data_IF_499665409521
#
_entry.id   IF_499665409521
#
_cell.length_a   1.000
_cell.length_b   1.000
_cell.length_c   1.000
_cell.angle_alpha   90.00
_cell.angle_beta   90.00
_cell.angle_gamma   90.00
#
_symmetry.space_group_name_H-M   'P 1'
#
loop_
_entity.id
_entity.type
_entity.pdbx_description
1 polymer ?
#
# COMPACT_ATOMS: atom_id res chain seq x y z
N UNK A 1 -47.05 -53.57 20.17
CA UNK A 1 -45.99 -53.53 20.67
C UNK A 1 -45.14 -53.91 19.72
N UNK A 2 -44.35 -52.80 19.24
CA UNK A 2 -43.43 -52.11 18.41
C UNK A 2 -42.16 -51.67 18.68
N UNK A 3 -41.27 -51.83 18.40
CA UNK A 3 -39.70 -51.64 18.13
C UNK A 3 -39.13 -50.85 17.44
N UNK A 4 -38.82 -49.58 18.21
CA UNK A 4 -38.23 -48.55 16.83
C UNK A 4 -36.76 -48.89 17.16
N UNK A 5 -36.26 -49.12 16.52
CA UNK A 5 -34.92 -49.21 16.61
C UNK A 5 -34.20 -47.82 15.97
N UNK A 6 -33.56 -47.12 16.91
CA UNK A 6 -32.96 -45.92 16.55
C UNK A 6 -31.44 -46.06 15.68
N UNK A 7 -31.21 -45.30 14.32
CA UNK A 7 -30.47 -45.06 14.08
C UNK A 7 -29.51 -44.20 14.03
N UNK A 8 -28.37 -44.53 14.58
CA UNK A 8 -26.75 -43.69 15.60
C UNK A 8 -26.50 -43.27 13.77
N UNK A 9 -26.68 -41.62 13.44
CA UNK A 9 -26.44 -41.15 12.95
C UNK A 9 -24.40 -40.26 13.20
N UNK A 10 -23.47 -40.89 12.96
CA UNK A 10 -22.01 -40.63 13.15
C UNK A 10 -22.07 -38.79 12.35
N UNK A 11 -22.25 -38.13 13.11
CA UNK A 11 -21.77 -36.68 12.65
C UNK A 11 -20.05 -36.61 12.56
N UNK A 12 -19.68 -36.78 11.57
CA UNK A 12 -18.42 -36.47 11.23
C UNK A 12 -18.15 -34.93 11.48
N UNK A 13 -17.97 -34.12 12.93
CA UNK A 13 -17.68 -32.92 12.28
C UNK A 13 -16.27 -32.79 11.50
N UNK A 14 -16.04 -32.38 10.54
CA UNK A 14 -14.99 -31.85 9.39
C UNK A 14 -14.87 -30.19 10.58
N UNK A 15 -13.54 -30.22 11.49
CA UNK A 15 -13.14 -29.04 11.82
C UNK A 15 -12.32 -28.54 11.30
N UNK A 16 -12.43 -27.48 9.90
CA UNK A 16 -11.93 -26.70 9.13
C UNK A 16 -10.70 -26.07 9.84
N UNK A 17 -9.72 -26.17 9.20
CA UNK A 17 -8.29 -25.54 9.51
C UNK A 17 -8.70 -24.13 9.16
N UNK A 18 -8.92 -23.01 9.67
CA UNK A 18 -9.58 -21.89 9.87
C UNK A 18 -8.29 -21.05 9.47
N UNK A 19 -7.60 -21.65 8.91
CA UNK A 19 -6.29 -20.20 9.07
C UNK A 19 -6.03 -19.37 9.63
N UNK A 20 -5.83 -19.06 10.66
CA UNK A 20 -6.42 -17.41 11.90
C UNK A 20 -5.13 -16.74 10.62
N UNK A 21 -5.61 -15.70 9.83
CA UNK A 21 -4.51 -14.63 9.09
C UNK A 21 -3.84 -14.01 10.56
N UNK A 22 -2.61 -13.77 10.77
CA UNK A 22 -2.20 -12.82 11.90
C UNK A 22 -2.70 -11.46 11.42
N UNK A 23 -3.20 -11.22 12.81
CA UNK A 23 -3.43 -9.73 13.34
C UNK A 23 -2.59 -9.01 13.42
N UNK A 24 -2.34 -7.91 12.62
CA UNK A 24 -1.13 -6.67 12.74
C UNK A 24 -1.41 -5.56 13.99
N UNK A 25 -0.95 -5.00 14.67
CA UNK A 25 -1.44 -4.03 15.11
C UNK A 25 -1.54 -2.97 14.29
N UNK A 26 -2.66 -1.98 14.48
CA UNK A 26 -3.16 -0.51 14.14
C UNK A 26 -1.62 0.08 13.86
N UNK A 27 -2.15 0.59 12.40
CA UNK A 27 -0.46 1.65 12.30
C UNK A 27 -1.06 3.01 12.77
N UNK A 28 -0.19 3.67 13.82
CA UNK A 28 0.20 4.52 14.39
C UNK A 28 1.37 5.52 14.20
N UNK A 29 1.02 6.22 13.08
CA UNK A 29 1.93 7.40 12.34
C UNK A 29 2.97 8.35 13.49
N UNK A 30 1.57 8.62 14.43
CA UNK A 30 2.26 9.56 15.14
C UNK A 30 3.13 9.28 16.32
N UNK A 31 2.75 7.65 16.63
CA UNK A 31 4.30 6.78 17.22
C UNK A 31 5.39 6.88 16.49
N UNK A 32 4.95 6.66 15.06
CA UNK A 32 6.43 6.14 14.49
C UNK A 32 7.14 7.17 14.18
N UNK A 33 6.70 8.68 13.90
CA UNK A 33 7.51 9.97 14.03
C UNK A 33 7.69 10.44 15.30
N UNK A 34 7.07 10.39 16.47
CA UNK A 34 7.88 11.16 17.70
C UNK A 34 6.69 12.40 17.71
N UNK A 35 6.35 12.77 19.33
CA UNK A 35 5.39 14.07 18.58
C UNK A 35 5.83 15.44 17.76
N UNK A 36 6.78 15.51 18.79
CA UNK A 36 7.67 16.87 18.00
C UNK A 36 7.45 16.97 16.17
N UNK A 37 7.79 15.60 15.80
CA UNK A 37 7.59 15.23 14.05
C UNK A 37 6.72 15.53 13.61
N UNK A 38 5.23 15.12 14.43
CA UNK A 38 3.91 15.00 13.93
C UNK A 38 3.17 16.42 14.23
N UNK A 39 3.81 17.17 15.26
CA UNK A 39 2.82 18.05 15.45
C UNK A 39 3.22 19.51 14.21
N UNK A 40 5.02 18.61 13.64
CA UNK A 40 5.67 20.02 12.67
C UNK A 40 4.83 19.73 11.57
N UNK A 41 3.85 18.71 11.27
CA UNK A 41 3.22 18.36 10.12
C UNK A 41 1.59 19.24 9.68
N UNK A 42 1.31 20.01 9.07
CA UNK A 42 0.24 20.54 8.53
C UNK A 42 -0.79 19.70 9.33
N UNK A 43 -1.88 20.52 9.64
CA UNK A 43 -3.26 19.72 9.92
C UNK A 43 -4.06 19.09 9.08
N UNK A 44 -3.77 19.08 7.89
CA UNK A 44 -4.99 18.26 7.26
C UNK A 44 -4.01 17.22 6.46
N UNK A 45 -1.92 16.98 6.50
CA UNK A 45 -1.54 16.00 6.48
C UNK A 45 -1.96 14.81 7.76
N UNK A 46 -1.58 15.66 9.31
CA UNK A 46 -1.98 15.12 10.70
C UNK A 46 -3.57 14.29 10.13
N UNK A 47 -4.61 14.76 9.58
CA UNK A 47 -6.14 14.48 9.40
C UNK A 47 -6.09 13.35 8.58
N UNK A 48 -4.75 13.15 7.47
CA UNK A 48 -4.95 12.11 6.63
C UNK A 48 -4.37 10.61 7.05
N UNK A 49 -3.60 10.55 7.93
CA UNK A 49 -2.58 9.90 8.43
C UNK A 49 -3.09 9.62 10.15
N UNK A 50 -4.02 9.89 10.38
CA UNK A 50 -4.44 10.02 12.01
C UNK A 50 -5.19 8.98 11.87
N UNK A 51 -5.30 8.32 13.33
CA UNK A 51 -6.21 7.53 13.99
C UNK A 51 -7.56 7.78 13.12
N UNK A 52 -8.29 8.48 12.86
CA UNK A 52 -9.77 8.70 11.96
C UNK A 52 -9.70 8.10 10.64
N UNK A 53 -8.58 8.24 9.68
CA UNK A 53 -8.18 7.34 8.89
C UNK A 53 -8.77 5.73 8.83
N UNK A 54 -8.57 5.51 10.01
CA UNK A 54 -8.23 4.05 10.86
C UNK A 54 -10.29 3.93 10.94
N UNK A 55 -11.03 4.31 11.29
CA UNK A 55 -12.31 4.28 12.08
C UNK A 55 -13.28 3.81 10.66
N UNK A 56 -12.80 3.02 10.21
CA UNK A 56 -14.43 2.01 9.66
C UNK A 56 -14.81 2.44 8.04
N UNK A 57 -14.39 3.09 7.84
CA UNK A 57 -14.66 4.26 6.84
C UNK A 57 -13.82 4.22 5.38
N UNK A 58 -14.42 3.71 4.24
CA UNK A 58 -13.28 3.97 3.02
C UNK A 58 -13.73 5.41 2.81
N UNK A 59 -12.18 6.31 2.51
CA UNK A 59 -11.76 7.57 2.14
C UNK A 59 -11.09 7.09 0.93
N UNK A 60 -11.98 7.96 0.10
CA UNK A 60 -11.74 7.89 -1.44
C UNK A 60 -11.17 9.31 -2.13
N UNK A 61 -10.24 9.51 -2.25
CA UNK A 61 -9.34 10.58 -2.96
C UNK A 61 -9.66 10.58 -4.74
N UNK A 62 -9.71 11.94 -5.24
CA UNK A 62 -9.87 11.80 -6.89
C UNK A 62 -8.93 12.87 -7.17
N UNK A 63 -8.14 12.85 -8.39
CA UNK A 63 -7.67 13.36 -8.81
C UNK A 63 -6.76 12.74 -9.98
N UNK A 64 -5.50 13.35 -10.60
CA UNK A 64 -4.86 13.64 -11.84
C UNK A 64 -3.10 12.82 -11.81
N UNK A 65 -2.70 12.26 -12.11
CA UNK A 65 -1.78 11.51 -12.22
C UNK A 65 -0.65 11.62 -12.97
N UNK A 66 0.72 12.27 -12.93
CA UNK A 66 1.74 12.23 -14.28
C UNK A 66 2.36 10.46 -13.97
N UNK A 67 2.54 10.02 -14.75
CA UNK A 67 3.04 8.33 -14.80
C UNK A 67 4.58 8.75 -15.87
N UNK A 68 5.34 8.28 -15.46
CA UNK A 68 6.40 8.12 -15.98
C UNK A 68 7.06 6.84 -15.68
N UNK A 69 7.95 6.28 -16.57
CA UNK A 69 9.28 4.95 -16.75
C UNK A 69 9.74 4.86 -17.19
N UNK A 70 11.11 5.00 -17.07
CA UNK A 70 12.44 4.40 -18.60
C UNK A 70 12.10 3.19 -18.95
N UNK A 71 12.75 2.61 -19.71
CA UNK A 71 13.02 1.40 -20.01
C UNK A 71 12.94 0.50 -19.57
N UNK A 72 13.75 0.32 -18.23
CA UNK A 72 14.01 -0.93 -17.18
C UNK A 72 12.68 -0.67 -16.24
N UNK A 73 12.41 0.33 -15.91
CA UNK A 73 10.92 0.48 -15.09
C UNK A 73 9.75 0.11 -15.83
N UNK A 74 9.69 0.50 -17.10
CA UNK A 74 8.57 -0.68 -17.88
C UNK A 74 8.70 -1.99 -17.84
N UNK A 75 9.80 -2.72 -18.25
CA UNK A 75 9.84 -4.34 -18.19
C UNK A 75 9.87 -4.29 -16.81
N UNK A 76 9.83 -3.63 -15.66
CA UNK A 76 10.10 -3.96 -14.47
C UNK A 76 7.97 -3.74 -13.64
N UNK A 77 7.63 -3.00 -14.42
CA UNK A 77 5.90 -2.78 -14.23
C UNK A 77 5.24 -3.48 -15.12
N UNK A 78 5.93 -4.02 -16.12
CA UNK A 78 4.88 -5.32 -17.21
C UNK A 78 5.60 -6.84 -16.12
N UNK A 79 6.17 -7.20 -15.73
CA UNK A 79 7.08 -8.14 -15.41
C UNK A 79 5.61 -8.31 -14.06
N UNK A 80 5.78 -7.38 -13.27
CA UNK A 80 4.54 -7.56 -11.86
C UNK A 80 3.75 -7.66 -12.03
N UNK A 81 3.04 -7.74 -13.20
CA UNK A 81 1.93 -7.67 -13.96
C UNK A 81 1.36 -9.44 -13.73
N UNK A 82 2.26 -10.23 -13.20
CA UNK A 82 1.79 -11.34 -12.73
C UNK A 82 1.96 -11.86 -11.68
N UNK A 83 2.28 -10.41 -10.43
CA UNK A 83 2.17 -11.10 -9.30
C UNK A 83 1.12 -9.61 -8.92
N UNK A 84 -0.07 -9.48 -9.39
CA UNK A 84 -1.04 -8.38 -9.19
C UNK A 84 -0.97 -7.06 -8.96
N UNK A 85 0.06 -6.89 -10.23
CA UNK A 85 0.36 -5.24 -10.56
C UNK A 85 0.60 -4.30 -9.97
N UNK A 86 1.72 -4.61 -8.73
CA UNK A 86 2.18 -3.47 -7.71
C UNK A 86 2.37 -2.47 -8.45
N UNK A 87 2.73 -2.39 -9.60
CA UNK A 87 3.07 -0.80 -10.13
C UNK A 87 2.18 -0.29 -11.52
N UNK A 88 2.28 0.77 -11.83
CA UNK A 88 1.10 0.90 -12.99
C UNK A 88 2.01 0.62 -14.28
N UNK A 89 1.35 -0.14 -14.96
CA UNK A 89 2.03 -0.68 -16.61
C UNK A 89 2.31 -0.08 -17.38
N UNK A 90 1.93 1.35 -17.32
CA UNK A 90 1.55 2.32 -18.61
C UNK A 90 2.26 3.81 -17.90
N UNK A 91 2.67 4.58 -18.85
CA UNK A 91 2.74 6.10 -18.80
C UNK A 91 1.58 6.58 -19.49
N UNK A 92 1.80 7.72 -18.70
CA UNK A 92 0.48 8.92 -19.06
C UNK A 92 0.77 10.14 -18.38
N UNK A 93 0.51 11.31 -19.11
CA UNK A 93 0.59 12.67 -18.33
C UNK A 93 -0.95 12.78 -17.99
N UNK A 94 -1.43 13.55 -16.94
CA UNK A 94 -3.18 13.92 -16.28
C UNK A 94 -3.81 12.06 -16.55
N UNK A 95 -3.28 11.31 -16.20
CA UNK A 95 -4.35 10.48 -15.93
C UNK A 95 -4.72 10.32 -14.68
N UNK A 96 -6.80 10.30 -15.22
CA UNK A 96 -7.39 10.54 -13.96
C UNK A 96 -6.97 9.32 -12.76
N UNK A 97 -6.87 9.16 -11.24
CA UNK A 97 -6.67 8.26 -10.95
C UNK A 97 -7.41 8.77 -9.50
N UNK A 98 -7.92 7.62 -9.13
CA UNK A 98 -8.72 7.51 -7.83
C UNK A 98 -8.13 6.85 -6.44
N UNK A 99 -7.94 7.14 -5.61
CA UNK A 99 -7.66 6.53 -4.58
C UNK A 99 -8.27 5.82 -3.47
N UNK A 100 -8.73 4.38 -3.04
CA UNK A 100 -9.57 4.31 -2.06
C UNK A 100 -8.46 3.83 -0.76
N UNK A 101 -8.81 4.81 0.38
CA UNK A 101 -7.66 3.87 1.63
C UNK A 101 -8.79 3.45 2.23
N UNK A 102 -8.76 2.41 2.58
CA UNK A 102 -9.27 1.57 4.06
C UNK A 102 -8.84 0.18 4.59
N UNK A 103 -9.59 0.01 5.90
CA UNK A 103 -8.68 -0.68 6.25
C UNK A 103 -8.46 -2.49 5.83
N UNK A 104 -7.28 -2.61 5.94
CA UNK A 104 -7.68 -4.33 5.70
C UNK A 104 -7.79 -5.40 7.03
N UNK A 105 -9.50 -6.15 7.42
CA UNK A 105 -9.25 -6.76 8.15
C UNK A 105 -8.11 -7.44 8.82
N UNK A 106 -7.26 -7.61 8.66
CA UNK A 106 -5.85 -8.26 8.91
C UNK A 106 -5.05 -7.22 9.98
N UNK A 107 -5.66 -6.01 10.09
CA UNK A 107 -5.03 -4.88 10.18
C UNK A 107 -4.08 -4.29 9.99
N UNK A 108 -4.53 -3.57 8.61
CA UNK A 108 -3.42 -2.85 7.98
C UNK A 108 -4.52 -1.50 7.33
N UNK A 109 -3.91 -0.74 6.68
CA UNK A 109 -4.04 0.08 5.68
C UNK A 109 -3.85 -0.22 4.16
N UNK A 110 -4.76 -0.21 3.38
CA UNK A 110 -5.16 -0.25 2.01
C UNK A 110 -5.22 0.83 1.46
N UNK A 111 -4.27 0.87 0.35
CA UNK A 111 -3.98 1.87 -0.49
C UNK A 111 -4.74 1.23 -2.20
N UNK A 112 -5.97 1.60 -2.55
CA UNK A 112 -6.03 1.26 -3.92
C UNK A 112 -5.92 2.55 -4.73
N UNK A 113 -5.44 2.00 -5.86
CA UNK A 113 -4.82 3.42 -6.69
C UNK A 113 -5.64 2.74 -8.09
N UNK A 114 -6.65 3.44 -8.60
CA UNK A 114 -7.39 3.21 -9.85
C UNK A 114 -7.08 4.10 -10.98
N UNK A 115 -6.41 3.84 -12.04
CA UNK A 115 -5.48 5.04 -13.17
C UNK A 115 -6.69 4.42 -14.02
N UNK A 116 -7.03 5.05 -14.96
CA UNK A 116 -7.80 5.38 -15.95
C UNK A 116 -7.03 6.15 -17.56
N UNK A 117 -5.92 5.12 -17.72
CA UNK A 117 -5.32 5.34 -18.72
C UNK A 117 -6.12 5.36 -20.10
N UNK A 118 -5.91 6.53 -20.95
CA UNK A 118 -6.13 6.76 -22.30
C UNK A 118 -6.00 5.17 -23.27
N UNK A 119 -7.15 5.28 -23.95
CA UNK A 119 -7.53 4.02 -24.65
C UNK A 119 -7.23 2.64 -24.19
N UNK A 120 -7.28 2.47 -22.90
CA UNK A 120 -6.81 0.88 -21.88
C UNK A 120 -7.95 0.90 -21.08
N UNK A 121 -8.20 -0.22 -20.68
CA UNK A 121 -9.10 -0.57 -19.32
C UNK A 121 -8.65 0.02 -18.15
N UNK A 122 -9.35 0.62 -17.43
CA UNK A 122 -8.58 0.96 -15.65
C UNK A 122 -7.97 -0.06 -15.13
N UNK A 123 -6.37 0.03 -14.55
CA UNK A 123 -5.52 -0.26 -13.85
C UNK A 123 -5.58 -0.26 -12.11
N UNK A 124 -6.22 -1.27 -11.74
CA UNK A 124 -5.85 -1.17 -9.76
C UNK A 124 -4.66 -1.80 -9.80
N UNK A 125 -3.82 -0.52 -8.96
CA UNK A 125 -2.91 -1.17 -7.92
C UNK A 125 -2.93 -0.92 -6.61
N UNK A 126 -3.08 -1.91 -5.84
CA UNK A 126 -2.88 -2.56 -4.80
C UNK A 126 -1.99 -2.50 -3.27
N UNK A 127 -2.11 -2.01 -2.47
CA UNK A 127 -0.39 -1.70 -1.25
C UNK A 127 -1.27 -1.95 -0.05
N UNK A 128 -0.88 -2.52 0.78
CA UNK A 128 -1.57 -2.70 2.32
C UNK A 128 -0.39 -2.26 3.25
N UNK A 129 -0.49 -1.23 4.05
CA UNK A 129 0.77 -1.13 4.99
C UNK A 129 0.31 -1.50 6.04
N UNK A 130 1.18 -2.30 6.69
CA UNK A 130 0.89 -3.37 7.83
C UNK A 130 2.10 -2.75 9.15
N UNK A 131 1.87 -2.74 10.33
CA UNK A 131 2.93 -2.28 11.42
C UNK A 131 2.72 -4.29 11.86
N UNK A 132 4.07 -4.27 12.17
CA UNK A 132 4.75 -5.89 13.13
C UNK A 132 4.98 -5.30 13.83
N UNK A 133 4.61 -6.67 14.63
CA UNK A 133 4.61 -6.40 16.74
C UNK A 133 6.20 -5.40 16.85
N UNK A 134 6.97 -5.17 16.46
CA UNK A 134 8.45 -4.71 16.41
C UNK A 134 8.28 -3.89 16.05
N UNK A 135 6.98 -2.95 15.52
CA UNK A 135 7.50 -1.37 15.42
C UNK A 135 7.84 -1.20 14.14
N UNK A 136 8.26 -2.11 12.91
CA UNK A 136 8.56 -2.01 11.94
C UNK A 136 7.37 -1.76 10.80
N UNK A 137 6.84 -0.71 9.97
CA UNK A 137 6.31 -0.64 8.93
C UNK A 137 6.82 -0.84 7.87
N UNK A 138 5.58 -1.80 7.08
CA UNK A 138 5.70 -2.98 5.85
C UNK A 138 4.98 -2.02 4.68
N UNK A 139 5.12 -2.14 3.71
CA UNK A 139 4.23 -2.03 2.32
C UNK A 139 4.41 -3.57 1.91
N UNK A 140 3.57 -4.35 1.91
CA UNK A 140 3.34 -5.25 0.67
C UNK A 140 2.33 -4.79 -0.45
N UNK A 141 2.19 -5.74 -1.01
CA UNK A 141 1.26 -6.15 -2.02
C UNK A 141 0.65 -7.76 -2.59
N UNK A 142 -0.34 -7.69 -3.13
CA UNK A 142 -0.52 -9.15 -3.51
C UNK A 142 0.36 -9.96 -4.08
N UNK A 143 0.66 -11.62 -3.79
CA UNK A 143 1.68 -12.44 -4.36
C UNK A 143 2.95 -11.99 -3.22
N UNK A 144 3.02 -11.24 -1.67
CA UNK A 144 3.64 -11.67 -1.12
C UNK A 144 5.40 -10.57 -1.01
N UNK A 145 5.65 -9.90 -2.48
CA UNK A 145 6.43 -9.27 -2.39
C UNK A 145 5.95 -7.53 -1.39
N UNK A 146 6.71 -7.52 -0.78
CA UNK A 146 6.97 -6.55 -0.03
C UNK A 146 8.24 -5.04 0.30
N UNK A 147 8.16 -4.25 0.82
CA UNK A 147 9.33 -3.60 1.49
C UNK A 147 9.10 -2.60 2.43
N UNK A 148 10.45 -2.91 3.51
CA UNK A 148 10.47 -1.89 5.03
C UNK A 148 10.36 -0.58 4.61
N UNK A 149 9.99 -0.18 4.98
CA UNK A 149 9.55 1.25 5.35
C UNK A 149 10.31 2.32 6.47
N UNK A 150 11.13 3.55 6.35
CA UNK A 150 10.99 4.69 7.19
C UNK A 150 10.01 5.60 6.99
N UNK A 151 9.48 6.45 8.00
CA UNK A 151 8.87 7.13 7.61
C UNK A 151 9.60 8.31 8.40
N UNK A 152 9.12 9.67 7.61
CA UNK A 152 9.83 10.89 8.72
C UNK A 152 8.93 11.95 8.06
N UNK A 153 9.15 13.19 8.97
CA UNK A 153 7.81 14.26 8.73
C UNK A 153 9.18 15.65 8.20
N UNK A 154 9.50 16.02 7.05
CA UNK A 154 10.02 16.81 6.66
C UNK A 154 9.58 18.43 5.95
N UNK A 155 9.97 18.96 5.87
CA UNK A 155 9.68 20.31 4.92
C UNK A 155 7.84 20.52 4.56
N UNK A 156 7.27 20.52 6.01
CA UNK A 156 5.48 19.81 6.21
C UNK A 156 4.67 18.82 5.22
N UNK A 157 5.75 17.76 5.19
CA UNK A 157 4.88 16.62 4.15
C UNK A 157 5.74 15.57 4.96
N UNK A 158 5.18 14.25 4.53
CA UNK A 158 5.05 12.80 5.33
C UNK A 158 6.11 12.11 4.15
N UNK A 159 6.82 11.58 4.58
CA UNK A 159 8.10 10.51 3.71
C UNK A 159 8.11 9.89 4.16
N UNK A 160 7.53 8.75 3.15
CA UNK A 160 8.16 7.08 2.70
C UNK A 160 8.97 6.97 2.58
N UNK A 161 9.84 5.90 2.65
CA UNK A 161 11.33 5.37 2.49
C UNK A 161 11.77 4.25 2.28
N UNK A 162 11.75 3.43 1.07
CA UNK A 162 12.11 1.74 1.02
C UNK A 162 13.43 1.83 2.13
N UNK A 163 13.49 0.59 2.30
CA UNK A 163 14.79 0.73 3.53
C UNK A 163 15.25 -0.83 2.57
N UNK A 164 14.73 -1.76 2.56
CA UNK A 164 14.41 -3.64 2.39
C UNK A 164 14.04 -3.77 1.22
N UNK A 165 13.47 -4.27 0.44
CA UNK A 165 12.61 -5.41 -0.50
C UNK A 165 12.82 -6.60 0.17
N UNK A 166 11.51 -7.52 -0.02
CA UNK A 166 11.27 -9.24 0.79
C UNK A 166 10.49 -9.57 -0.34
N UNK A 167 10.72 -11.01 -0.02
CA UNK A 167 9.56 -11.76 -0.86
C UNK A 167 8.97 -12.48 0.38
N UNK A 168 7.50 -12.81 0.81
CA UNK A 168 6.98 -13.37 1.64
C UNK A 168 6.60 -15.03 0.91
N UNK A 169 7.28 -16.42 1.58
CA UNK A 169 7.25 -17.67 1.28
C UNK A 169 6.47 -18.13 2.40
N UNK A 170 5.10 -18.35 2.26
CA UNK A 170 4.81 -19.11 3.78
C UNK A 170 5.67 -18.09 4.87
N UNK A 171 5.78 -19.11 5.92
CA UNK A 171 6.60 -18.21 7.13
C UNK A 171 7.98 -17.29 6.90
N UNK A 172 8.65 -17.62 5.56
CA UNK A 172 10.05 -16.93 5.54
C UNK A 172 9.86 -15.78 4.85
N UNK A 173 10.96 -14.64 4.86
CA UNK A 173 10.47 -13.68 4.55
C UNK A 173 12.27 -13.78 3.69
N UNK A 174 12.29 -13.36 2.44
CA UNK A 174 13.34 -13.61 2.40
C UNK A 174 13.62 -12.03 1.37
N UNK A 175 14.82 -11.29 1.86
CA UNK A 175 15.47 -10.51 1.24
C UNK A 175 15.66 -10.45 -0.22
N UNK A 176 15.11 -9.09 -0.89
CA UNK A 176 15.72 -9.06 -2.48
C UNK A 176 16.46 -8.05 -2.25
N UNK A 177 17.71 -8.78 -3.03
CA UNK A 177 18.67 -7.39 -3.00
C UNK A 177 18.76 -6.79 -4.13
N UNK A 178 19.10 -5.20 -3.97
CA UNK A 178 19.21 -4.24 -4.29
C UNK A 178 18.52 -4.00 -5.68
N UNK A 179 19.49 -4.98 -6.61
CA UNK A 179 19.87 -4.57 -8.02
C UNK A 179 18.69 -5.42 -8.51
N UNK A 180 17.69 -6.55 -7.90
CA UNK A 180 16.66 -6.86 -8.49
C UNK A 180 15.50 -6.29 -8.33
N UNK A 181 15.39 -5.12 -7.77
CA UNK A 181 14.46 -4.12 -7.22
C UNK A 181 14.05 -2.96 -8.50
N UNK A 182 13.00 -2.38 -8.42
CA UNK A 182 12.73 -1.37 -9.40
C UNK A 182 13.37 0.33 -8.43
N UNK A 183 14.06 -0.22 -8.22
CA UNK A 183 15.14 0.48 -7.16
C UNK A 183 14.21 1.10 -5.68
N UNK A 184 15.22 2.59 -5.26
CA UNK A 184 14.90 2.53 -3.70
C UNK A 184 13.59 3.41 -4.06
N UNK A 185 12.27 3.22 -3.38
CA UNK A 185 11.24 3.90 -3.31
C UNK A 185 11.18 4.89 -2.02
N UNK A 186 10.40 6.20 -2.57
CA UNK A 186 10.62 7.42 -2.18
C UNK A 186 9.28 8.22 -2.61
N UNK A 187 8.28 8.28 -1.54
CA UNK A 187 6.86 8.75 -1.11
C UNK A 187 7.01 9.59 -0.71
N UNK A 188 6.39 11.10 -0.92
CA UNK A 188 6.13 12.04 -0.43
C UNK A 188 4.49 12.75 -0.34
N UNK A 189 3.79 12.70 0.41
CA UNK A 189 2.71 13.30 1.10
C UNK A 189 2.99 14.97 1.35
N UNK A 190 2.66 16.16 0.50
CA UNK A 190 2.28 17.29 0.99
C UNK A 190 1.10 18.08 0.51
N UNK A 191 0.85 18.73 1.73
CA UNK A 191 -0.25 19.33 1.68
C UNK A 191 -0.11 20.59 0.70
N UNK A 192 -1.40 20.67 -0.58
CA UNK A 192 -1.31 22.33 -1.59
C UNK A 192 -2.45 22.50 -1.25
N UNK A 193 -2.55 23.68 -1.68
CA UNK A 193 -3.51 24.98 -1.55
C UNK A 193 -5.10 24.23 -2.01
N UNK A 194 -6.15 24.78 -1.40
CA UNK A 194 -7.20 24.66 -1.97
C UNK A 194 -7.91 23.27 -1.92
N UNK A 195 -7.70 23.06 -0.46
CA UNK A 195 -8.01 21.75 -0.05
C UNK A 195 -7.56 20.42 -0.86
N UNK A 196 -6.41 20.43 -1.47
CA UNK A 196 -5.72 18.98 -2.23
C UNK A 196 -4.46 19.28 -1.56
N UNK A 197 -3.95 18.02 -1.79
CA UNK A 197 -2.42 17.53 -1.45
C UNK A 197 -1.93 16.96 -2.76
N UNK A 198 -0.24 17.10 -2.53
CA UNK A 198 0.24 16.59 -3.85
C UNK A 198 0.62 15.22 -2.99
N UNK A 199 0.63 14.10 -3.87
CA UNK A 199 1.61 12.92 -3.92
C UNK A 199 2.65 12.72 -4.81
N UNK A 200 3.35 12.40 -4.42
CA UNK A 200 4.64 11.92 -5.38
C UNK A 200 5.61 10.48 -4.81
N UNK A 201 5.82 9.74 -5.87
CA UNK A 201 6.69 8.99 -5.77
C UNK A 201 7.65 8.72 -7.10
N UNK A 202 8.77 8.18 -6.37
CA UNK A 202 9.96 7.62 -7.33
C UNK A 202 10.40 6.64 -6.84
N UNK A 203 11.08 5.99 -7.98
CA UNK A 203 11.87 4.61 -7.73
C UNK A 203 13.13 4.76 -8.22
N UNK A 204 13.92 4.89 -7.28
CA UNK A 204 15.65 5.25 -7.94
C UNK A 204 16.62 4.07 -7.89
N UNK A 205 17.11 3.47 -9.11
CA UNK A 205 17.92 2.46 -8.93
C UNK A 205 19.27 2.50 -9.16
N UNK A 206 20.25 2.05 -8.91
CA UNK A 206 21.29 2.62 -8.47
C UNK A 206 22.98 2.52 -10.04
N UNK A 207 21.63 1.92 -11.01
CA UNK A 207 22.75 1.78 -12.60
C UNK A 207 21.38 2.35 -13.59
N UNK A 208 20.34 2.07 -13.31
CA UNK A 208 19.63 2.54 -14.52
C UNK A 208 18.67 3.67 -13.82
N UNK A 209 18.86 4.37 -12.87
CA UNK A 209 19.09 6.39 -12.20
C UNK A 209 17.29 6.12 -12.07
N UNK A 210 16.38 6.83 -12.44
CA UNK A 210 14.87 6.87 -11.93
C UNK A 210 13.88 5.97 -13.11
N UNK A 211 13.69 4.85 -12.86
CA UNK A 211 13.12 3.78 -13.05
C UNK A 211 11.71 4.19 -12.91
N UNK A 212 10.84 4.63 -12.23
CA UNK A 212 9.48 5.41 -11.57
C UNK A 212 9.55 6.66 -11.30
N UNK A 213 8.34 6.96 -11.79
CA UNK A 213 7.81 8.05 -11.24
C UNK A 213 6.10 8.46 -11.47
N UNK A 214 5.92 8.77 -10.88
CA UNK A 214 5.08 9.56 -10.33
C UNK A 214 4.57 10.53 -9.68
N UNK A 215 3.73 11.58 -10.10
CA UNK A 215 3.34 12.62 -9.66
C UNK A 215 2.16 13.73 -9.68
N UNK A 216 1.42 13.50 -8.51
CA UNK A 216 -0.69 13.84 -8.98
C UNK A 216 -1.11 14.66 -7.60
N UNK A 217 -1.94 15.53 -8.49
CA UNK A 217 -2.45 16.45 -7.06
C UNK A 217 -3.85 15.69 -6.85
N UNK A 218 -4.40 15.39 -5.69
CA UNK A 218 -5.63 14.91 -5.45
C UNK A 218 -6.50 15.53 -4.48
N UNK A 219 -8.26 15.85 -4.39
CA UNK A 219 -8.46 16.30 -3.65
C UNK A 219 -8.87 15.84 -2.01
N UNK A 220 -9.00 16.49 -0.92
CA UNK A 220 -9.76 15.85 0.08
C UNK A 220 -11.21 15.78 -0.07
N UNK A 221 -11.78 14.51 0.29
CA UNK A 221 -12.83 14.55 0.82
C UNK A 221 -13.86 15.35 1.07
N UNK A 222 -15.09 15.78 0.62
CA UNK A 222 -15.53 17.29 1.41
C UNK A 222 -16.06 16.34 2.77
#
# INVERSE_FOLDING_TARGET
>A
MERVLGKSGTHTHFRGNECVSPIYPPIDFQSLLGRDAWDSLPAPVRRRFGPHAAEGLSTLYEGEMEVRANPFGRLVAQACRLIGTPLAPWTGGAVPTSVDVHLDPRGGLVWARTYAFTGRAPVLVSSTKLMTDRGELLEVVRGGLGMALTVTAEDGALHFRSRRYFLTLGAWRVTIPGLLTPGRAHVIHREASGGTFRFTMTFDHPWFGRTLFQDGLFRDPA
#
